data_IF_331092278223
#
_entry.id   IF_331092278223
#
_cell.length_a   1.000
_cell.length_b   1.000
_cell.length_c   1.000
_cell.angle_alpha   90.00
_cell.angle_beta   90.00
_cell.angle_gamma   90.00
#
_symmetry.space_group_name_H-M   'P 1'
#
loop_
_entity.id
_entity.type
_entity.pdbx_description
1 polymer ?
#
# COMPACT_ATOMS: atom_id res chain seq x y z
N UNK A 1 76.89 -21.30 -20.05
CA UNK A 1 76.00 -22.31 -19.13
C UNK A 1 75.32 -21.68 -17.61
N UNK A 2 74.49 -21.25 -17.69
CA UNK A 2 72.87 -21.63 -17.92
C UNK A 2 72.72 -22.78 -16.33
N UNK A 3 71.88 -22.44 -15.61
CA UNK A 3 70.39 -21.65 -15.49
C UNK A 3 70.32 -21.36 -13.77
N UNK A 4 69.60 -20.58 -13.43
CA UNK A 4 68.34 -19.85 -12.65
C UNK A 4 66.92 -20.14 -13.40
N UNK A 5 65.98 -19.97 -13.03
CA UNK A 5 65.72 -20.31 -11.44
C UNK A 5 64.94 -21.50 -10.79
N UNK A 6 64.13 -21.29 -10.04
CA UNK A 6 62.80 -22.29 -9.75
C UNK A 6 62.85 -23.46 -8.65
N UNK A 7 62.32 -23.30 -7.33
CA UNK A 7 61.61 -23.93 -7.13
C UNK A 7 60.70 -23.25 -6.08
N UNK A 8 59.10 -22.71 -5.96
CA UNK A 8 58.84 -22.39 -5.11
C UNK A 8 58.33 -23.69 -4.23
N UNK A 9 58.94 -23.86 -3.18
CA UNK A 9 58.25 -24.54 -2.00
C UNK A 9 56.75 -24.02 -1.70
N UNK A 10 56.01 -24.87 -2.49
CA UNK A 10 54.65 -24.74 -2.35
C UNK A 10 53.92 -24.45 -0.80
N UNK A 11 53.19 -23.38 -1.21
CA UNK A 11 52.36 -23.09 -0.07
C UNK A 11 51.93 -24.65 0.34
N UNK A 12 51.46 -25.14 1.47
CA UNK A 12 50.97 -26.23 1.90
C UNK A 12 49.50 -25.68 1.63
N UNK A 13 49.19 -26.16 0.61
CA UNK A 13 47.99 -26.19 0.17
C UNK A 13 47.30 -27.51 0.71
N UNK A 14 46.63 -26.97 1.80
CA UNK A 14 45.77 -28.09 2.93
C UNK A 14 44.45 -27.60 2.15
N UNK A 15 44.58 -29.04 1.36
CA UNK A 15 43.19 -29.78 0.68
C UNK A 15 42.67 -29.48 1.66
N UNK A 16 40.96 -28.64 2.17
CA UNK A 16 40.02 -28.90 2.74
C UNK A 16 39.46 -30.64 2.63
N UNK A 17 39.51 -30.99 3.56
CA UNK A 17 39.20 -32.41 3.59
C UNK A 17 37.88 -32.65 3.43
N UNK A 18 37.74 -33.65 2.30
CA UNK A 18 36.13 -33.75 1.84
C UNK A 18 35.07 -34.31 2.77
N UNK A 19 34.55 -32.98 3.45
CA UNK A 19 33.50 -33.13 4.55
C UNK A 19 32.50 -34.53 4.15
N UNK A 20 32.74 -35.19 5.31
CA UNK A 20 31.95 -36.50 4.86
C UNK A 20 30.32 -35.92 4.56
N UNK A 21 29.73 -36.87 3.82
CA UNK A 21 28.61 -36.61 3.12
C UNK A 21 26.90 -36.44 3.93
N UNK A 22 27.53 -36.72 5.53
CA UNK A 22 26.61 -37.14 6.71
C UNK A 22 26.54 -35.73 7.12
N UNK A 23 28.12 -34.87 7.04
CA UNK A 23 27.56 -33.67 7.69
C UNK A 23 26.96 -32.46 7.02
N UNK A 24 26.72 -32.58 5.70
CA UNK A 24 25.97 -31.83 4.83
C UNK A 24 24.25 -32.36 5.04
N UNK A 25 24.25 -33.32 5.29
CA UNK A 25 22.84 -33.51 5.41
C UNK A 25 22.41 -33.44 6.55
N UNK A 26 23.09 -33.04 7.88
CA UNK A 26 22.56 -32.79 8.71
C UNK A 26 22.17 -31.36 9.31
N UNK A 27 23.90 -30.72 8.44
CA UNK A 27 23.25 -29.07 8.03
C UNK A 27 21.96 -29.00 7.30
N UNK A 28 21.94 -29.68 6.26
CA UNK A 28 20.24 -29.26 5.66
C UNK A 28 19.23 -29.74 6.67
N UNK A 29 19.12 -30.84 7.23
CA UNK A 29 17.71 -31.49 7.89
C UNK A 29 18.04 -30.25 9.35
N UNK A 30 19.32 -29.66 9.77
CA UNK A 30 18.87 -28.90 10.97
C UNK A 30 18.78 -27.37 10.54
N UNK A 31 18.70 -26.83 9.60
CA UNK A 31 18.11 -25.50 8.82
C UNK A 31 16.63 -25.92 8.81
N UNK A 32 16.10 -27.02 8.04
CA UNK A 32 15.01 -27.58 8.12
C UNK A 32 14.18 -27.54 9.39
N UNK A 33 14.18 -27.78 10.14
CA UNK A 33 14.27 -27.95 11.67
C UNK A 33 14.14 -26.40 12.56
N UNK A 34 14.80 -26.27 12.56
CA UNK A 34 14.69 -24.49 12.71
C UNK A 34 14.25 -23.71 11.86
N UNK A 35 13.79 -23.73 11.27
CA UNK A 35 12.62 -23.12 9.98
C UNK A 35 10.99 -23.32 10.43
N UNK A 36 11.14 -24.61 10.46
CA UNK A 36 9.70 -25.25 11.14
C UNK A 36 9.61 -24.74 12.18
N UNK A 37 10.52 -24.95 13.36
CA UNK A 37 10.43 -24.04 14.49
C UNK A 37 10.18 -22.77 14.55
N UNK A 38 10.73 -21.79 13.49
CA UNK A 38 10.54 -20.55 13.99
C UNK A 38 9.03 -20.22 13.38
N UNK A 39 8.49 -20.71 12.12
CA UNK A 39 6.91 -20.75 11.77
C UNK A 39 6.09 -21.28 12.76
N UNK A 40 6.64 -22.26 13.57
CA UNK A 40 6.05 -22.58 15.04
C UNK A 40 5.41 -21.78 15.66
N UNK A 41 6.85 -21.25 16.16
CA UNK A 41 6.43 -20.24 17.72
C UNK A 41 6.09 -18.74 16.83
N UNK A 42 6.13 -18.64 15.58
CA UNK A 42 5.26 -17.59 14.62
C UNK A 42 3.69 -17.98 14.68
N UNK A 43 3.60 -18.64 14.02
CA UNK A 43 1.97 -19.02 14.03
C UNK A 43 1.10 -19.18 15.57
N UNK A 44 1.87 -19.58 17.05
CA UNK A 44 1.57 -19.67 17.84
C UNK A 44 1.29 -18.22 18.48
N UNK A 45 2.16 -17.35 18.22
CA UNK A 45 2.09 -15.79 18.43
C UNK A 45 1.57 -15.14 17.54
N UNK A 46 1.42 -15.32 16.62
CA UNK A 46 0.83 -14.37 15.17
C UNK A 46 -0.28 -15.78 15.10
N UNK A 47 -1.72 -16.17 15.65
CA UNK A 47 -3.08 -16.08 15.54
C UNK A 47 -2.84 -14.69 14.53
N UNK A 48 -3.34 -15.19 13.18
CA UNK A 48 -3.78 -13.94 11.91
C UNK A 48 -4.89 -13.94 11.95
N UNK A 49 -5.06 -13.37 13.08
CA UNK A 49 -6.70 -12.39 12.94
C UNK A 49 -6.33 -11.67 11.84
N UNK A 50 -6.73 -11.88 10.93
CA UNK A 50 -7.14 -11.33 9.15
C UNK A 50 -6.87 -9.88 9.68
N UNK A 51 -5.54 -9.67 8.84
CA UNK A 51 -4.63 -8.67 8.34
C UNK A 51 -5.61 -8.29 7.00
N UNK A 52 -6.52 -8.39 6.79
CA UNK A 52 -7.60 -8.16 5.77
C UNK A 52 -9.01 -8.06 6.12
N UNK A 53 -9.25 -8.75 7.39
CA UNK A 53 -11.01 -8.90 7.90
C UNK A 53 -10.98 -7.43 8.52
N UNK A 54 -9.65 -7.17 9.02
CA UNK A 54 -9.71 -5.70 10.24
C UNK A 54 -9.64 -4.49 9.57
N UNK A 55 -8.68 -4.43 8.43
CA UNK A 55 -8.44 -3.25 7.59
C UNK A 55 -9.42 -3.24 6.57
N UNK A 56 -10.24 -4.37 5.93
CA UNK A 56 -11.12 -4.41 5.16
C UNK A 56 -12.61 -3.90 6.09
N UNK A 57 -12.77 -4.00 6.95
CA UNK A 57 -13.97 -2.92 7.80
C UNK A 57 -13.51 -2.04 8.57
N UNK A 58 -12.01 -1.32 8.78
CA UNK A 58 -11.84 -0.16 8.61
C UNK A 58 -11.56 0.61 7.30
N UNK A 59 -11.26 0.26 6.34
CA UNK A 59 -11.32 1.03 5.00
C UNK A 59 -13.36 1.22 4.93
N UNK A 60 -14.35 -0.06 4.88
CA UNK A 60 -15.42 0.20 4.98
C UNK A 60 -16.37 1.90 5.56
N UNK A 61 -15.59 1.11 7.11
CA UNK A 61 -15.60 2.56 8.01
C UNK A 61 -15.59 3.40 7.28
N UNK A 62 -13.93 3.88 7.30
CA UNK A 62 -13.85 5.20 6.29
C UNK A 62 -14.50 5.41 5.18
N UNK A 63 -14.81 4.43 4.45
CA UNK A 63 -15.50 5.00 3.27
C UNK A 63 -17.11 6.13 3.97
N UNK A 64 -17.64 5.68 4.33
CA UNK A 64 -19.03 6.03 5.04
C UNK A 64 -18.93 7.31 5.24
N UNK A 65 -17.46 7.94 6.12
CA UNK A 65 -17.49 8.81 7.47
C UNK A 65 -17.02 9.89 5.79
N UNK A 66 -15.98 9.28 4.70
CA UNK A 66 -15.99 10.49 4.10
C UNK A 66 -16.99 10.47 3.05
N UNK A 67 -18.10 9.60 2.72
CA UNK A 67 -19.61 9.84 2.17
C UNK A 67 -19.96 10.94 3.03
N UNK A 68 -20.33 10.86 4.19
CA UNK A 68 -21.18 11.82 5.32
C UNK A 68 -20.52 12.88 4.96
N UNK A 69 -19.24 13.13 5.08
CA UNK A 69 -18.48 14.66 5.60
C UNK A 69 -18.77 14.97 3.69
N UNK A 70 -18.49 14.52 2.65
CA UNK A 70 -18.83 14.60 1.05
C UNK A 70 -19.98 15.37 0.72
N UNK A 71 -20.88 14.91 1.59
CA UNK A 71 -22.08 14.93 1.34
C UNK A 71 -22.68 16.26 1.90
N UNK A 72 -21.96 16.27 3.57
CA UNK A 72 -22.54 18.05 4.27
C UNK A 72 -22.08 18.82 3.25
N UNK A 73 -20.70 18.40 2.58
CA UNK A 73 -20.11 19.72 2.04
C UNK A 73 -21.04 20.25 0.67
N UNK A 74 -21.35 19.56 0.18
CA UNK A 74 -22.38 19.63 -0.76
C UNK A 74 -23.30 20.22 -0.76
N UNK A 75 -24.00 20.20 0.56
CA UNK A 75 -25.98 20.37 0.92
C UNK A 75 -25.86 21.78 1.76
N UNK A 76 -24.68 21.60 2.48
CA UNK A 76 -24.64 22.95 3.76
C UNK A 76 -23.76 23.90 3.06
N UNK A 77 -24.63 25.24 3.57
CA UNK A 77 -23.74 26.51 3.46
C UNK A 77 -22.60 26.68 4.52
N UNK A 78 -21.84 27.85 4.20
CA UNK A 78 -20.81 27.78 4.83
C UNK A 78 -19.81 28.51 4.36
N UNK A 79 -18.68 29.27 5.23
CA UNK A 79 -17.40 30.25 4.64
C UNK A 79 -16.31 29.15 4.09
N UNK A 80 -15.74 29.55 3.01
CA UNK A 80 -14.46 29.01 2.69
C UNK A 80 -13.43 29.68 2.58
N UNK A 81 -13.62 31.05 2.52
CA UNK A 81 -12.57 31.93 2.54
C UNK A 81 -13.42 33.98 2.94
N UNK A 82 -13.38 34.15 4.26
CA UNK A 82 -14.04 35.02 4.97
C UNK A 82 -13.05 36.32 4.20
N UNK A 83 -11.97 36.65 4.31
CA UNK A 83 -11.21 37.40 3.68
C UNK A 83 -11.36 37.75 2.29
N UNK A 84 -11.47 36.76 1.49
CA UNK A 84 -11.74 36.93 -0.16
C UNK A 84 -13.17 36.87 -0.48
N UNK A 85 -13.94 36.93 0.82
CA UNK A 85 -15.59 37.04 0.73
C UNK A 85 -16.55 35.77 -0.47
N UNK A 86 -15.63 34.61 -0.33
CA UNK A 86 -15.50 33.45 -1.15
C UNK A 86 -17.11 33.03 0.22
N UNK A 87 -17.98 32.53 -0.11
CA UNK A 87 -18.95 31.38 0.73
C UNK A 87 -19.40 30.20 -0.41
N UNK A 88 -20.09 29.33 0.11
CA UNK A 88 -20.33 28.17 -0.17
C UNK A 88 -22.01 28.03 -0.55
N UNK A 89 -22.32 27.86 -1.40
CA UNK A 89 -23.51 27.87 -1.47
C UNK A 89 -24.11 25.95 -1.48
N UNK A 90 -25.22 25.02 -1.44
CA UNK A 90 -25.55 23.86 -1.58
C UNK A 90 -25.57 23.97 -3.08
N UNK A 91 -25.31 22.76 -3.67
CA UNK A 91 -24.96 22.56 -5.12
C UNK A 91 -26.25 22.67 -5.55
N UNK A 92 -27.56 22.04 -5.07
CA UNK A 92 -28.89 22.05 -5.82
C UNK A 92 -29.14 23.48 -5.98
N UNK A 93 -28.92 24.44 -5.35
CA UNK A 93 -29.32 25.74 -5.17
C UNK A 93 -28.55 26.90 -6.17
N UNK A 94 -27.22 26.40 -5.90
CA UNK A 94 -26.52 27.01 -7.41
C UNK A 94 -26.71 26.13 -8.58
N UNK A 95 -27.13 25.00 -8.86
CA UNK A 95 -27.91 24.47 -10.43
C UNK A 95 -29.10 25.51 -10.63
N UNK A 96 -30.30 25.70 -9.83
CA UNK A 96 -31.04 26.68 -9.83
C UNK A 96 -30.42 27.92 -9.82
N UNK A 97 -29.97 28.86 -9.44
CA UNK A 97 -29.51 30.06 -9.94
C UNK A 97 -28.91 29.99 -10.83
N UNK A 98 -27.65 29.15 -11.79
CA UNK A 98 -27.28 28.38 -12.86
C UNK A 98 -28.06 28.88 -13.85
N UNK A 99 -29.68 27.76 -14.11
CA UNK A 99 -30.47 27.89 -14.62
C UNK A 99 -31.52 28.84 -14.72
N UNK A 100 -31.97 30.03 -13.80
CA UNK A 100 -32.94 30.51 -13.57
C UNK A 100 -32.14 32.26 -14.73
N UNK A 101 -30.84 32.12 -14.64
CA UNK A 101 -29.55 33.51 -15.04
C UNK A 101 -29.66 32.51 -16.47
N UNK A 102 -29.60 31.93 -17.10
CA UNK A 102 -29.42 31.10 -18.65
C UNK A 102 -30.44 30.63 -19.16
N UNK A 103 -31.86 30.31 -18.52
CA UNK A 103 -32.70 30.06 -19.24
C UNK A 103 -33.13 31.01 -20.40
N UNK A 104 -33.27 30.22 -21.18
CA UNK A 104 -33.40 31.11 -22.83
C UNK A 104 -34.94 31.75 -22.47
N UNK A 105 -35.18 32.97 -22.49
CA UNK A 105 -36.45 33.64 -22.83
C UNK A 105 -37.00 32.71 -23.85
N UNK A 106 -38.56 32.43 -23.40
CA UNK A 106 -39.15 31.47 -24.47
C UNK A 106 -39.33 32.14 -25.26
N UNK A 107 -38.92 32.14 -26.48
CA UNK A 107 -38.98 32.92 -28.08
C UNK A 107 -40.47 32.56 -28.05
N UNK A 108 -41.07 34.24 -28.59
CA UNK A 108 -42.64 34.64 -28.90
C UNK A 108 -43.08 33.51 -29.73
N UNK A 109 -43.76 32.37 -29.34
CA UNK A 109 -44.30 31.56 -30.62
C UNK A 109 -45.02 32.05 -31.80
N UNK A 110 -44.29 31.94 -32.67
CA UNK A 110 -44.82 32.38 -33.98
C UNK A 110 -45.47 31.07 -34.71
N UNK A 111 -46.27 30.83 -34.06
CA UNK A 111 -47.53 29.61 -34.35
C UNK A 111 -48.76 30.87 -35.36
N UNK A 112 -48.18 31.11 -36.48
CA UNK A 112 -49.23 31.55 -37.59
C UNK A 112 -50.07 30.36 -38.00
#
# INVERSE_FOLDING_TARGET
MSELPSNVSHSEQQVPGRLPVGVSLAVGFAGILLFMLIIWIAYIRNPKEGVDAALVAQRVSDLKAIQAQGIEKITSYGVVDAQAGIYRIPVADAMEIVVKQYAPEPEPSNDS
#
